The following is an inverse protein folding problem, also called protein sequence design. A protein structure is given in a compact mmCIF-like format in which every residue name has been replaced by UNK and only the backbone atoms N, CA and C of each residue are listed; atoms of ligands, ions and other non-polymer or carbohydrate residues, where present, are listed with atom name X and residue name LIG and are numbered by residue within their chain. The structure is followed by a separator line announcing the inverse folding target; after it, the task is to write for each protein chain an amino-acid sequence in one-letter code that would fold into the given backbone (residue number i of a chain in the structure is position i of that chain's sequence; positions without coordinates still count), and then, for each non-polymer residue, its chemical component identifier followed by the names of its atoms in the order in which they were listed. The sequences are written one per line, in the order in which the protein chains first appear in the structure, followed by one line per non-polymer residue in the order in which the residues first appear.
data_IF_490859736020
#
_entry.id   IF_490859736020
#
_cell.length_a   1.000
_cell.length_b   1.000
_cell.length_c   1.000
_cell.angle_alpha   90.00
_cell.angle_beta   90.00
_cell.angle_gamma   90.00
#
_symmetry.space_group_name_H-M   'P 1'
#
loop_
_entity.id
_entity.type
_entity.pdbx_description
1 polymer ?
#
# COMPACT_ATOMS: atom_id res chain seq x y z
N UNK A 1 4.68 27.84 49.76
CA UNK A 1 3.61 28.21 48.89
C UNK A 1 3.60 27.45 48.03
N UNK A 2 3.96 26.32 47.57
CA UNK A 2 4.12 25.54 46.33
C UNK A 2 3.84 24.26 46.54
N UNK A 3 2.52 23.78 47.16
CA UNK A 3 1.50 22.84 47.74
C UNK A 3 0.17 22.83 46.81
N UNK A 4 0.08 24.01 46.31
CA UNK A 4 -1.43 23.91 46.11
C UNK A 4 -1.32 23.98 43.98
N UNK A 5 0.19 23.79 43.17
CA UNK A 5 0.67 23.33 41.81
C UNK A 5 0.22 21.44 41.79
N UNK A 6 -0.88 21.78 40.88
CA UNK A 6 -1.20 20.38 40.52
C UNK A 6 0.45 19.48 40.04
N UNK A 7 1.07 19.20 40.59
CA UNK A 7 2.16 18.64 40.06
C UNK A 7 2.20 17.77 38.62
N UNK A 8 1.32 17.10 38.92
CA UNK A 8 0.98 16.01 37.21
C UNK A 8 0.38 16.25 36.20
N UNK A 9 -0.63 17.96 36.66
CA UNK A 9 -1.01 18.43 35.73
C UNK A 9 -0.04 19.76 34.98
N UNK A 10 0.50 20.11 36.01
CA UNK A 10 1.80 20.52 35.38
C UNK A 10 2.38 20.01 34.03
N UNK A 11 3.16 19.00 34.24
CA UNK A 11 4.04 18.16 34.01
C UNK A 11 3.03 17.59 32.97
N UNK A 12 1.87 16.96 32.59
CA UNK A 12 1.16 16.50 31.41
C UNK A 12 1.34 17.88 30.14
N UNK A 13 0.81 18.98 30.62
CA UNK A 13 0.97 20.32 29.70
C UNK A 13 2.03 20.48 28.93
N UNK A 14 3.17 20.24 29.86
CA UNK A 14 4.61 20.23 28.98
C UNK A 14 4.84 19.37 28.09
N UNK A 15 4.38 17.97 28.42
CA UNK A 15 4.34 17.16 27.54
C UNK A 15 3.46 16.90 26.63
N UNK A 16 2.19 17.69 26.33
CA UNK A 16 1.48 18.26 25.35
C UNK A 16 1.76 19.06 24.35
N UNK A 17 2.49 19.38 25.26
CA UNK A 17 3.24 21.14 24.16
C UNK A 17 4.33 20.23 23.57
N UNK A 18 5.02 19.90 24.12
CA UNK A 18 6.10 19.22 23.54
C UNK A 18 6.09 17.76 22.47
N UNK A 19 5.06 17.11 22.35
CA UNK A 19 4.45 16.51 21.49
C UNK A 19 3.83 17.27 20.11
N UNK A 20 2.98 18.12 20.71
CA UNK A 20 2.39 18.88 19.18
C UNK A 20 3.99 19.48 18.41
N UNK A 21 4.89 20.35 19.54
CA UNK A 21 5.99 20.88 18.69
C UNK A 21 6.27 20.03 17.41
N UNK A 22 6.84 18.35 18.64
CA UNK A 22 7.22 17.39 17.07
C UNK A 22 6.20 16.82 16.22
N UNK A 23 5.02 16.65 16.61
CA UNK A 23 4.05 16.34 15.03
C UNK A 23 4.11 17.69 14.90
N UNK A 24 4.23 18.97 14.74
CA UNK A 24 4.19 20.36 13.79
C UNK A 24 5.53 19.83 13.08
N UNK A 25 6.72 19.67 13.66
CA UNK A 25 7.93 19.15 12.97
C UNK A 25 8.36 18.26 11.83
N UNK A 26 7.39 17.09 12.62
CA UNK A 26 7.01 16.10 11.42
C UNK A 26 6.61 16.01 10.15
N UNK A 27 5.26 16.87 10.62
CA UNK A 27 4.15 17.31 9.36
C UNK A 27 4.63 18.23 8.93
N UNK A 28 6.20 19.35 9.07
CA UNK A 28 6.40 20.11 7.78
C UNK A 28 7.24 19.27 7.33
N UNK A 29 8.59 18.52 7.53
CA UNK A 29 9.36 17.32 7.28
C UNK A 29 8.28 16.99 5.69
N UNK A 30 7.61 16.04 6.57
CA UNK A 30 6.85 15.25 5.58
C UNK A 30 5.97 16.24 4.31
N UNK A 31 5.36 17.20 4.50
CA UNK A 31 4.78 17.90 3.63
C UNK A 31 6.07 19.01 2.22
N UNK A 32 7.28 19.25 3.13
CA UNK A 32 8.41 19.47 2.35
C UNK A 32 8.84 18.02 1.03
N UNK A 33 8.98 17.17 2.26
CA UNK A 33 9.27 15.49 1.16
C UNK A 33 8.30 15.52 0.03
N UNK A 34 7.25 15.49 0.19
CA UNK A 34 6.13 15.52 -0.99
C UNK A 34 6.31 16.74 -2.15
N UNK A 35 6.17 17.81 -1.31
CA UNK A 35 6.63 18.88 -2.38
C UNK A 35 7.63 18.41 -3.76
N UNK A 36 8.66 17.89 -2.88
CA UNK A 36 9.99 17.68 -3.64
C UNK A 36 9.32 16.41 -4.79
N UNK A 37 8.38 15.72 -4.72
CA UNK A 37 8.25 14.58 -5.36
C UNK A 37 7.12 14.80 -6.74
N UNK A 38 7.67 14.66 -7.62
CA UNK A 38 6.46 14.45 -8.82
C UNK A 38 5.39 13.40 -8.92
N UNK A 39 4.39 14.07 -8.80
CA UNK A 39 2.94 13.55 -8.88
C UNK A 39 2.79 12.62 -9.85
N UNK A 40 3.68 12.82 -11.09
CA UNK A 40 3.04 11.66 -12.48
C UNK A 40 3.98 10.80 -12.49
N UNK A 41 5.39 11.26 -12.17
CA UNK A 41 6.07 10.26 -12.64
C UNK A 41 7.09 9.62 -11.01
N UNK A 42 7.28 8.53 -10.43
CA UNK A 42 8.17 8.63 -9.36
C UNK A 42 9.29 8.57 -9.06
N UNK A 43 9.55 9.12 -8.16
CA UNK A 43 11.33 9.36 -8.30
C UNK A 43 12.55 8.48 -8.58
N UNK A 44 12.36 6.96 -8.20
CA UNK A 44 13.27 5.70 -8.62
C UNK A 44 12.38 5.33 -9.43
N UNK A 45 13.38 4.85 -10.46
CA UNK A 45 12.80 4.43 -11.96
C UNK A 45 13.77 3.50 -12.57
N UNK A 46 13.44 2.45 -12.96
CA UNK A 46 14.06 1.31 -13.81
C UNK A 46 15.11 1.15 -12.65
N UNK A 47 16.52 0.78 -13.39
CA UNK A 47 17.77 0.51 -13.02
C UNK A 47 17.55 0.64 -10.77
N UNK A 48 17.29 2.19 -10.71
CA UNK A 48 17.26 2.29 -9.18
C UNK A 48 16.02 2.04 -8.64
N UNK A 49 15.24 1.41 -9.26
CA UNK A 49 13.85 1.01 -8.59
C UNK A 49 14.08 -0.75 -8.10
N UNK A 50 13.21 -0.97 -6.89
CA UNK A 50 13.55 -2.30 -6.72
C UNK A 50 12.77 -3.60 -7.33
N UNK A 51 12.25 -3.37 -8.67
CA UNK A 51 11.74 -3.96 -9.49
C UNK A 51 12.61 -4.03 -10.75
N UNK A 52 13.60 -3.42 -10.72
CA UNK A 52 14.61 -3.00 -11.36
C UNK A 52 14.01 -2.30 -13.31
N UNK A 53 14.74 -3.02 -14.48
CA UNK A 53 14.62 -2.37 -15.51
C UNK A 53 13.75 -2.65 -15.87
N UNK A 54 13.09 -4.31 -16.37
CA UNK A 54 12.05 -4.84 -17.02
C UNK A 54 10.89 -5.50 -15.64
N UNK A 55 10.01 -5.22 -17.11
CA UNK A 55 8.38 -5.11 -16.71
C UNK A 55 8.27 -6.69 -15.92
N UNK A 56 7.51 -6.72 -14.50
CA UNK A 56 7.49 -8.69 -14.57
C UNK A 56 5.71 -8.51 -15.32
N UNK A 57 5.71 -10.21 -15.32
CA UNK A 57 5.03 -11.03 -16.12
C UNK A 57 4.23 -11.37 -15.01
N UNK A 58 2.36 -11.15 -14.95
CA UNK A 58 1.72 -11.72 -14.05
C UNK A 58 1.47 -12.49 -14.49
N UNK A 59 0.39 -13.60 -14.31
CA UNK A 59 -0.41 -14.49 -14.90
C UNK A 59 -1.84 -14.24 -13.87
N UNK A 60 -3.49 -14.82 -14.50
CA UNK A 60 -4.29 -14.94 -13.61
C UNK A 60 -5.00 -16.68 -14.71
N UNK A 61 -5.47 -17.22 -13.89
CA UNK A 61 -5.78 -17.09 -12.56
C UNK A 61 -4.61 -17.82 -11.49
N UNK A 62 -4.47 -16.83 -10.46
CA UNK A 62 -3.95 -17.04 -9.60
C UNK A 62 -3.88 -17.97 -8.66
N UNK A 63 -3.65 -19.18 -8.41
CA UNK A 63 -3.18 -19.74 -7.55
C UNK A 63 -2.19 -19.90 -6.44
N UNK A 64 -2.68 -19.96 -5.16
CA UNK A 64 -1.57 -19.58 -3.81
C UNK A 64 -0.80 -20.17 -3.84
N UNK A 65 -0.49 -21.49 -4.20
CA UNK A 65 0.08 -23.01 -3.61
C UNK A 65 1.24 -23.15 -4.87
N UNK A 66 1.02 -23.01 -6.35
CA UNK A 66 1.50 -23.95 -6.92
C UNK A 66 2.31 -22.62 -8.20
N UNK A 67 2.65 -21.66 -7.85
CA UNK A 67 2.77 -20.93 -8.71
C UNK A 67 2.18 -20.82 -10.13
N UNK A 68 2.92 -20.94 -10.88
CA UNK A 68 2.73 -20.46 -12.35
C UNK A 68 1.61 -22.04 -13.15
N UNK A 69 1.92 -22.88 -12.23
CA UNK A 69 1.01 -24.11 -13.03
C UNK A 69 -0.34 -24.13 -12.52
N UNK A 70 -1.46 -24.74 -13.06
CA UNK A 70 -2.49 -24.10 -13.50
C UNK A 70 -3.21 -25.72 -13.58
N UNK A 71 -3.51 -26.60 -12.33
CA UNK A 71 -4.03 -28.37 -12.25
C UNK A 71 -5.48 -27.72 -12.23
N UNK A 72 -6.57 -28.90 -12.59
CA UNK A 72 -7.52 -28.61 -12.44
C UNK A 72 -8.64 -29.82 -13.31
N UNK A 73 -9.19 -30.89 -12.61
CA UNK A 73 -9.97 -31.51 -13.20
C UNK A 73 -11.34 -31.28 -14.49
N UNK A 74 -11.59 -31.58 -15.63
CA UNK A 74 -12.41 -31.10 -16.51
C UNK A 74 -13.79 -31.45 -15.91
N UNK A 75 -13.66 -32.42 -15.56
CA UNK A 75 -14.75 -32.85 -14.57
C UNK A 75 -15.68 -32.74 -13.13
N UNK A 76 -14.80 -31.75 -12.88
CA UNK A 76 -14.96 -30.91 -11.53
C UNK A 76 -15.49 -29.40 -12.14
N UNK A 77 -16.90 -29.18 -11.57
CA UNK A 77 -17.51 -28.22 -11.68
C UNK A 77 -16.85 -26.42 -11.14
N UNK A 78 -16.58 -27.02 -9.68
CA UNK A 78 -16.17 -26.26 -9.03
C UNK A 78 -15.07 -25.39 -9.40
N UNK A 79 -13.78 -26.63 -9.43
CA UNK A 79 -12.45 -25.99 -10.05
C UNK A 79 -12.65 -25.29 -11.53
N UNK A 80 -13.34 -25.58 -12.63
CA UNK A 80 -13.25 -24.76 -13.61
C UNK A 80 -14.31 -23.68 -13.35
N UNK A 81 -15.44 -23.76 -12.61
CA UNK A 81 -15.76 -22.40 -12.19
C UNK A 81 -14.99 -21.44 -11.54
N UNK A 82 -14.38 -21.67 -10.41
CA UNK A 82 -13.36 -20.67 -10.01
C UNK A 82 -12.24 -20.46 -11.23
N UNK A 83 -11.58 -20.81 -11.67
CA UNK A 83 -10.91 -20.98 -12.96
C UNK A 83 -11.05 -19.47 -14.14
N UNK A 84 -12.92 -20.12 -14.50
CA UNK A 84 -13.33 -19.18 -15.35
C UNK A 84 -13.73 -17.89 -14.33
N UNK A 85 -13.76 -17.75 -13.31
CA UNK A 85 -14.70 -16.35 -12.55
C UNK A 85 -12.87 -15.55 -12.14
N UNK A 86 -12.02 -16.14 -12.72
CA UNK A 86 -10.30 -15.59 -12.12
C UNK A 86 -9.97 -14.70 -13.73
N UNK A 87 -10.83 -15.30 -14.97
CA UNK A 87 -10.38 -14.90 -15.95
C UNK A 87 -11.20 -13.67 -16.10
N UNK A 88 -12.45 -14.05 -15.84
CA UNK A 88 -13.69 -12.68 -15.99
C UNK A 88 -13.41 -11.38 -15.44
N UNK A 89 -12.86 -11.14 -14.15
CA UNK A 89 -12.45 -9.95 -13.45
C UNK A 89 -11.50 -8.90 -13.79
N UNK A 90 -10.76 -9.57 -14.65
CA UNK A 90 -9.84 -9.35 -14.95
C UNK A 90 -10.46 -8.24 -16.88
N UNK A 91 -10.85 -8.35 -17.51
CA UNK A 91 -11.39 -8.11 -18.64
C UNK A 91 -12.14 -6.70 -18.87
N UNK A 92 -12.05 -5.38 -19.03
CA UNK A 92 -12.95 -4.49 -20.07
C UNK A 92 -13.59 -5.51 -21.38
N UNK A 93 -14.46 -6.10 -21.37
CA UNK A 93 -14.89 -6.46 -22.23
C UNK A 93 -15.19 -6.10 -23.20
N UNK A 94 -14.61 -6.43 -24.86
CA UNK A 94 -14.68 -5.87 -25.84
C UNK A 94 -16.64 -5.86 -25.81
N UNK A 95 -17.29 -5.30 -26.12
CA UNK A 95 -18.78 -5.06 -26.13
C UNK A 95 -19.08 -5.98 -27.60
N UNK A 96 -20.21 -6.96 -27.52
CA UNK A 96 -20.18 -7.72 -28.28
C UNK A 96 -21.14 -6.48 -29.62
N UNK A 97 -20.41 -7.16 -30.67
CA UNK A 97 -20.64 -6.42 -32.18
C UNK A 97 -22.12 -6.58 -32.39
#
# INVERSE_FOLDING_TARGET
MIEHLNVPGVIGLIYLVMYICIIIFFSICMCGLLTSMDERIPYFTLADSIIGANPGMGHRPILFEEGALIWYKADNETQVKNIQQQEFVGEPRREPA
#
